data_IF_725106129322
#
_entry.id   IF_725106129322
#
_cell.length_a   1.000
_cell.length_b   1.000
_cell.length_c   1.000
_cell.angle_alpha   90.00
_cell.angle_beta   90.00
_cell.angle_gamma   90.00
#
_symmetry.space_group_name_H-M   'P 1'
#
loop_
_entity.id
_entity.type
_entity.pdbx_description
1 polymer ?
#
# COMPACT_ATOMS: atom_id res chain seq x y z
N UNK A 1 -5.33 17.25 -14.25
CA UNK A 1 -5.19 15.65 -15.32
C UNK A 1 -6.62 15.12 -15.18
N UNK A 2 -7.56 15.12 -16.22
CA UNK A 2 -8.61 14.38 -16.62
C UNK A 2 -8.19 12.90 -16.38
N UNK A 3 -8.75 12.28 -15.71
CA UNK A 3 -8.71 10.48 -15.13
C UNK A 3 -9.57 9.71 -16.00
N UNK A 4 -9.74 10.42 -17.41
CA UNK A 4 -10.40 10.14 -18.63
C UNK A 4 -9.45 8.07 -19.07
N UNK A 5 -10.19 6.88 -18.69
CA UNK A 5 -9.47 5.80 -19.36
C UNK A 5 -7.75 5.15 -18.50
N UNK A 6 -8.54 5.19 -17.26
CA UNK A 6 -7.77 4.42 -16.39
C UNK A 6 -8.16 2.72 -16.23
N UNK A 7 -7.45 2.04 -17.17
CA UNK A 7 -8.24 0.76 -17.08
C UNK A 7 -7.49 -0.02 -15.72
N UNK A 8 -8.53 -0.23 -14.69
CA UNK A 8 -9.07 -0.69 -13.50
C UNK A 8 -8.49 -2.06 -13.76
N UNK A 9 -8.70 -2.79 -14.17
CA UNK A 9 -8.27 -4.07 -14.60
C UNK A 9 -6.62 -4.17 -14.84
N UNK A 10 -6.17 -3.50 -15.72
CA UNK A 10 -4.58 -3.32 -15.38
C UNK A 10 -4.45 -3.16 -14.17
N UNK A 11 -4.65 -2.15 -14.14
CA UNK A 11 -4.07 -1.67 -12.64
C UNK A 11 -4.66 -2.59 -11.21
N UNK A 12 -5.26 -3.76 -11.34
CA UNK A 12 -5.54 -4.77 -10.56
C UNK A 12 -5.02 -5.93 -10.74
N UNK A 13 -4.28 -6.25 -11.73
CA UNK A 13 -3.71 -7.42 -12.53
C UNK A 13 -2.26 -6.88 -12.09
N UNK A 14 -1.45 -5.91 -12.16
CA UNK A 14 -0.28 -4.87 -11.82
C UNK A 14 -0.15 -5.32 -10.06
N UNK A 15 -0.83 -5.29 -9.70
CA UNK A 15 -1.13 -4.77 -8.18
C UNK A 15 -0.92 -6.20 -7.78
N UNK A 16 -1.71 -6.87 -8.08
CA UNK A 16 -1.76 -8.49 -7.92
C UNK A 16 -0.57 -8.74 -8.19
N UNK A 17 0.10 -8.92 -9.55
CA UNK A 17 1.98 -9.61 -10.06
C UNK A 17 3.10 -9.20 -8.77
N UNK A 18 2.90 -8.10 -8.30
CA UNK A 18 3.67 -7.43 -7.30
C UNK A 18 3.16 -8.16 -5.85
N UNK A 19 1.68 -7.84 -5.62
CA UNK A 19 2.00 -8.57 -4.08
C UNK A 19 2.40 -10.07 -4.80
N UNK A 20 2.67 -10.75 -5.42
CA UNK A 20 3.15 -12.34 -5.49
C UNK A 20 4.82 -12.27 -5.55
N UNK A 21 5.25 -11.23 -5.25
CA UNK A 21 6.80 -11.26 -5.26
C UNK A 21 7.01 -11.59 -3.77
N UNK A 22 7.89 -12.00 -3.26
CA UNK A 22 7.82 -12.31 -1.59
C UNK A 22 8.85 -11.37 -1.31
N UNK A 23 9.82 -10.92 -2.02
CA UNK A 23 10.25 -9.33 -1.50
C UNK A 23 9.73 -8.30 -1.64
N UNK A 24 8.80 -8.06 -1.52
CA UNK A 24 7.69 -6.74 -1.31
C UNK A 24 7.45 -7.11 0.41
N UNK A 25 7.32 -7.78 1.14
CA UNK A 25 7.35 -8.37 2.58
C UNK A 25 8.42 -7.71 3.35
N UNK A 26 9.16 -7.49 2.70
CA UNK A 26 10.49 -7.35 3.55
C UNK A 26 11.50 -6.01 2.77
N UNK A 27 11.24 -4.76 3.68
CA UNK A 27 12.31 -3.43 2.88
C UNK A 27 13.71 -4.01 2.38
N UNK A 28 13.77 -3.72 1.50
CA UNK A 28 15.54 -3.39 1.09
C UNK A 28 16.45 -2.69 1.72
N UNK A 29 17.31 -3.13 1.56
CA UNK A 29 18.46 -2.16 2.40
C UNK A 29 18.97 -1.53 1.19
N UNK A 30 19.13 -1.16 0.21
CA UNK A 30 19.19 -0.43 -0.92
C UNK A 30 18.56 0.56 -1.14
N UNK A 31 18.37 1.81 -0.82
CA UNK A 31 17.90 3.20 -0.65
C UNK A 31 17.23 3.23 -1.75
N UNK A 32 17.87 2.90 -2.88
CA UNK A 32 16.74 3.39 -4.20
C UNK A 32 15.55 2.01 -4.28
N UNK A 33 16.27 0.68 -4.46
CA UNK A 33 15.00 -0.44 -4.32
C UNK A 33 13.91 0.09 -3.30
N UNK A 34 14.44 0.52 -2.13
CA UNK A 34 13.51 0.54 -1.05
C UNK A 34 12.72 1.64 -1.33
N UNK A 35 13.07 2.72 -1.89
CA UNK A 35 12.03 3.98 -2.24
C UNK A 35 11.14 3.30 -3.61
N UNK A 36 11.42 2.23 -4.44
CA UNK A 36 10.69 2.16 -5.27
C UNK A 36 9.49 1.02 -4.76
N UNK A 37 10.37 0.28 -3.62
CA UNK A 37 9.26 -0.46 -2.99
C UNK A 37 7.60 0.34 -2.48
N UNK A 38 8.24 1.42 -1.67
CA UNK A 38 7.65 2.34 -0.35
C UNK A 38 6.34 2.84 -1.84
N UNK A 39 6.67 3.59 -2.62
CA UNK A 39 5.62 3.87 -4.00
C UNK A 39 4.94 3.00 -4.25
N UNK A 40 5.30 2.00 -4.35
CA UNK A 40 4.85 0.71 -4.76
C UNK A 40 3.40 0.10 -3.80
N UNK A 41 4.09 0.26 -2.64
CA UNK A 41 3.42 0.60 -1.58
C UNK A 41 2.16 1.02 -1.23
N UNK A 42 2.42 2.57 -1.17
CA UNK A 42 1.83 3.34 -1.32
C UNK A 42 0.83 3.30 -2.24
N UNK A 43 0.91 3.12 -3.78
CA UNK A 43 0.14 2.54 -5.12
C UNK A 43 -0.78 1.52 -4.71
N UNK A 44 -0.57 0.47 -3.94
CA UNK A 44 -1.17 -0.63 -3.53
C UNK A 44 -2.35 -0.55 -2.17
N UNK A 45 -2.14 0.38 -1.47
CA UNK A 45 -2.82 1.12 -0.16
C UNK A 45 -3.70 2.07 -0.78
N UNK A 46 -3.34 2.73 -1.58
CA UNK A 46 -4.28 3.82 -2.36
C UNK A 46 -5.09 3.26 -3.05
N UNK A 47 -5.08 2.64 -3.55
CA UNK A 47 -5.80 1.81 -5.16
C UNK A 47 -6.72 1.16 -3.92
N UNK A 48 -6.49 0.45 -2.55
CA UNK A 48 -6.99 -0.57 -2.29
C UNK A 48 -8.31 0.40 -1.69
N UNK A 49 -7.81 1.28 -1.25
CA UNK A 49 -8.57 2.41 -0.25
C UNK A 49 -9.97 2.92 -1.67
N UNK A 50 -9.45 3.51 -2.29
CA UNK A 50 -10.11 3.93 -3.34
C UNK A 50 -11.31 2.98 -3.29
N UNK A 51 -10.52 1.46 -4.42
CA UNK A 51 -11.62 0.85 -5.30
C UNK A 51 -13.01 -0.06 -4.00
N UNK A 52 -12.71 0.75 -2.64
CA UNK A 52 -13.31 0.29 -1.64
C UNK A 52 -14.28 1.29 -0.72
N UNK A 53 -13.82 1.96 -1.16
CA UNK A 53 -14.39 3.32 -0.89
C UNK A 53 -14.18 3.73 0.32
N UNK A 54 -13.08 3.21 1.12
CA UNK A 54 -12.31 3.67 2.31
C UNK A 54 -11.35 5.20 2.11
N UNK A 55 -11.71 6.02 2.92
CA UNK A 55 -11.71 7.27 3.19
C UNK A 55 -10.54 7.81 4.36
N UNK A 56 -10.41 6.65 5.38
CA UNK A 56 -9.79 6.88 6.64
C UNK A 56 -9.33 5.35 6.67
N UNK A 57 -8.14 5.39 7.28
CA UNK A 57 -7.45 3.94 7.55
C UNK A 57 -6.53 3.90 8.81
N UNK A 58 -6.68 3.29 9.80
CA UNK A 58 -5.71 3.00 10.63
C UNK A 58 -4.50 2.00 10.52
N UNK A 59 -3.67 1.88 10.90
CA UNK A 59 -2.94 0.36 10.25
C UNK A 59 -3.28 -0.94 10.63
N UNK A 60 -4.10 -0.58 12.32
CA UNK A 60 -4.50 -2.11 12.39
C UNK A 60 -5.86 -2.44 11.40
N UNK A 61 -6.93 -1.47 10.54
CA UNK A 61 -7.44 -1.75 9.78
C UNK A 61 -6.71 -2.33 8.20
N UNK A 62 -5.47 -1.75 8.13
CA UNK A 62 -4.99 -2.40 7.22
C UNK A 62 -4.13 -3.71 7.22
N UNK A 63 -3.80 -3.92 8.57
CA UNK A 63 -3.74 -5.32 8.76
C UNK A 63 -4.66 -5.94 8.60
N UNK A 64 -5.78 -5.76 9.40
CA UNK A 64 -7.03 -6.55 9.28
C UNK A 64 -7.40 -6.85 7.99
N UNK A 65 -7.55 -5.97 6.59
CA UNK A 65 -8.01 -6.43 5.52
C UNK A 65 -7.37 -7.36 4.34
N UNK A 66 -6.22 -7.47 5.36
CA UNK A 66 -4.78 -9.08 4.44
C UNK A 66 -4.54 -7.94 3.20
N UNK A 67 -4.50 -6.80 2.81
CA UNK A 67 -3.87 -6.45 1.66
C UNK A 67 -2.33 -6.26 1.68
N UNK A 68 -1.85 -6.21 3.11
CA UNK A 68 -0.62 -6.41 3.70
C UNK A 68 -0.09 -7.84 3.63
N UNK A 69 -0.60 -8.90 3.61
CA UNK A 69 -0.38 -10.42 3.33
C UNK A 69 -0.60 -10.64 2.32
N UNK A 70 1.00 -11.73 2.29
CA UNK A 70 1.21 -12.40 1.02
C UNK A 70 0.00 -13.39 0.51
N UNK A 71 -0.55 -13.46 -0.32
CA UNK A 71 -1.64 -14.14 -1.38
C UNK A 71 -1.49 -15.67 -0.58
N UNK A 72 -0.27 -16.21 -1.00
CA UNK A 72 0.19 -17.62 -0.59
C UNK A 72 0.09 -17.48 0.69
N UNK A 73 -1.32 -18.21 1.79
CA UNK A 73 -1.31 -18.74 3.26
C UNK A 73 -0.37 -19.53 3.62
N UNK A 74 0.82 -20.23 3.16
CA UNK A 74 1.83 -20.90 3.32
C UNK A 74 3.60 -20.42 3.50
N UNK A 75 3.24 -18.81 2.74
CA UNK A 75 4.28 -18.13 3.36
C UNK A 75 4.12 -17.44 4.34
N UNK A 76 3.71 -17.39 5.05
CA UNK A 76 3.67 -16.51 6.29
C UNK A 76 4.44 -15.12 6.43
N UNK A 77 4.33 -14.96 5.18
CA UNK A 77 4.60 -12.98 4.92
C UNK A 77 3.65 -11.93 5.01
N UNK A 78 3.90 -11.30 5.77
CA UNK A 78 3.14 -9.75 5.59
C UNK A 78 4.02 -8.72 6.28
N UNK A 79 3.57 -7.66 5.87
CA UNK A 79 4.51 -6.16 5.77
C UNK A 79 4.51 -6.03 7.16
N UNK A 80 5.27 -5.85 7.79
CA UNK A 80 5.70 -5.43 9.46
C UNK A 80 5.21 -4.75 9.43
N UNK A 81 4.29 -4.06 10.71
CA UNK A 81 3.67 -2.83 11.76
C UNK A 81 4.68 -1.66 11.22
N UNK A 82 5.90 -1.84 11.86
CA UNK A 82 6.93 -0.68 11.43
C UNK A 82 6.96 -0.37 9.98
N UNK A 83 7.08 -1.48 9.44
CA UNK A 83 7.59 -1.22 7.77
C UNK A 83 6.19 -0.39 7.16
N UNK A 84 5.12 -0.79 7.72
CA UNK A 84 3.70 -0.12 6.74
C UNK A 84 3.64 1.38 7.28
N UNK A 85 4.19 1.70 9.11
CA UNK A 85 4.26 2.74 9.29
C UNK A 85 4.88 3.72 8.04
N UNK A 86 6.17 3.13 7.72
CA UNK A 86 7.16 3.82 7.09
C UNK A 86 5.96 3.83 5.17
N UNK A 87 5.27 3.05 5.11
CA UNK A 87 4.67 3.14 3.70
C UNK A 87 3.86 4.08 3.65
N UNK A 88 2.96 4.46 5.33
CA UNK A 88 2.02 5.78 5.69
C UNK A 88 2.87 6.89 5.74
N UNK A 89 3.82 7.13 6.77
CA UNK A 89 4.59 8.13 6.24
C UNK A 89 4.83 8.57 5.06
N UNK A 90 5.53 7.79 3.93
CA UNK A 90 5.43 8.12 2.73
C UNK A 90 4.54 8.85 2.07
N UNK A 91 3.74 8.03 2.18
CA UNK A 91 2.37 8.27 1.83
C UNK A 91 1.82 9.98 2.28
N UNK A 92 2.24 10.28 3.37
CA UNK A 92 1.82 11.94 3.74
C UNK A 92 2.88 12.60 2.96
N UNK A 93 3.91 12.22 3.06
CA UNK A 93 5.43 12.79 2.26
C UNK A 93 5.19 13.06 0.98
N UNK A 94 4.07 12.09 0.08
CA UNK A 94 4.05 12.64 -1.04
C UNK A 94 2.88 12.62 -1.55
N UNK A 95 1.70 13.60 -0.38
CA UNK A 95 0.41 14.11 -0.60
C UNK A 95 -0.46 13.77 -0.88
N UNK A 96 -0.54 12.31 -0.69
CA UNK A 96 -1.73 11.11 -0.68
C UNK A 96 -2.61 11.06 0.76
N UNK A 97 -1.92 11.47 1.44
CA UNK A 97 -2.56 11.25 2.49
C UNK A 97 -2.48 11.94 3.61
N UNK A 98 -3.64 12.63 4.62
CA UNK A 98 -3.03 13.40 5.92
C UNK A 98 -3.37 12.51 7.10
N UNK A 99 -2.90 12.95 8.45
CA UNK A 99 -3.28 12.32 9.44
C UNK A 99 -3.53 13.37 10.85
N UNK A 100 -4.53 12.30 11.24
CA UNK A 100 -4.24 13.10 12.60
C UNK A 100 -4.62 11.69 13.73
N UNK A 101 -3.60 11.64 14.81
CA UNK A 101 -2.85 10.92 15.53
C UNK A 101 -3.02 9.69 14.79
N UNK A 102 -3.52 8.80 15.25
CA UNK A 102 -3.48 7.26 14.65
C UNK A 102 -4.27 6.97 13.83
N UNK A 103 -4.89 7.95 12.84
CA UNK A 103 -5.93 7.75 11.74
C UNK A 103 -5.18 8.60 10.61
N UNK A 104 -5.40 7.99 9.54
CA UNK A 104 -4.72 8.46 8.07
C UNK A 104 -5.62 8.69 7.05
N UNK A 105 -6.34 9.87 6.74
CA UNK A 105 -7.12 10.06 5.70
C UNK A 105 -6.20 9.78 4.31
N UNK A 106 -7.28 9.59 3.65
CA UNK A 106 -6.89 9.24 2.05
C UNK A 106 -7.30 10.69 1.31
N UNK A 107 -6.45 11.12 0.58
CA UNK A 107 -6.97 12.38 -0.42
C UNK A 107 -7.27 11.67 -1.59
N UNK A 108 -8.56 11.71 -1.88
CA UNK A 108 -9.16 11.37 -2.82
C UNK A 108 -9.50 11.54 -4.18
#
# INVERSE_FOLDING_TARGET
LSMENVDLDQIGAKINSIRQDPTMYTFQKNPETREKQLKLWMHIIYYHCFMNHIYSVTVADLQSSGITHHPDKQSNRCLKHDDLQKVLEFMKYQEYALSDDDLIYMIC
#
